data_IF_811825732591
#
_entry.id   IF_811825732591
#
_cell.length_a   1.000
_cell.length_b   1.000
_cell.length_c   1.000
_cell.angle_alpha   90.00
_cell.angle_beta   90.00
_cell.angle_gamma   90.00
#
_symmetry.space_group_name_H-M   'P 1'
#
loop_
_entity.id
_entity.type
_entity.pdbx_description
1 polymer ?
#
# COMPACT_ATOMS: atom_id res chain seq x y z
N UNK A 1 5.36 -0.98 2.59
CA UNK A 1 5.96 -2.30 1.61
C UNK A 1 7.38 -2.78 1.64
N UNK A 2 8.42 -1.98 1.64
CA UNK A 2 9.65 -2.15 1.98
C UNK A 2 10.12 -2.55 3.29
N UNK A 3 9.89 -1.26 4.28
CA UNK A 3 10.12 -1.40 5.53
C UNK A 3 9.19 -2.97 6.27
N UNK A 4 7.92 -2.99 5.99
CA UNK A 4 7.36 -4.40 6.71
C UNK A 4 7.58 -5.62 6.37
N UNK A 5 8.95 -5.46 5.31
CA UNK A 5 9.02 -6.71 4.73
C UNK A 5 10.76 -6.82 5.40
N UNK A 6 11.04 -5.68 6.52
CA UNK A 6 12.71 -5.51 6.96
C UNK A 6 13.18 -4.82 5.46
N UNK A 7 13.15 -4.44 4.69
CA UNK A 7 13.98 -4.19 3.31
C UNK A 7 14.22 -2.89 3.10
N UNK A 8 15.21 -2.20 3.30
CA UNK A 8 15.44 -0.60 3.15
C UNK A 8 15.48 -0.22 1.99
N UNK A 9 14.80 0.51 1.43
CA UNK A 9 15.13 1.16 -0.21
C UNK A 9 14.27 2.80 -0.02
N UNK A 10 14.74 3.62 -0.87
CA UNK A 10 14.54 4.64 -0.40
C UNK A 10 13.15 5.24 -1.20
N UNK A 11 11.77 5.82 -0.99
CA UNK A 11 10.51 6.41 -1.64
C UNK A 11 11.04 7.20 -2.54
N UNK A 12 10.45 6.86 -3.68
CA UNK A 12 10.38 8.01 -4.68
C UNK A 12 8.96 8.61 -5.14
N UNK A 13 8.02 7.97 -4.25
CA UNK A 13 6.77 8.54 -4.72
C UNK A 13 5.73 8.85 -3.56
N UNK A 14 4.96 9.69 -3.41
CA UNK A 14 4.12 10.12 -2.27
C UNK A 14 2.82 9.18 -2.89
N UNK A 15 2.09 8.17 -2.50
CA UNK A 15 0.58 7.93 -2.48
C UNK A 15 -0.24 7.75 -1.99
N UNK A 16 -1.10 7.91 -2.15
CA UNK A 16 -2.17 8.25 -1.67
C UNK A 16 -2.81 7.07 -0.44
N UNK A 17 -3.14 7.16 1.19
CA UNK A 17 -3.25 5.97 1.64
C UNK A 17 -4.66 5.11 1.27
N UNK A 18 -5.39 6.10 1.46
CA UNK A 18 -6.87 6.24 0.90
C UNK A 18 -6.60 6.64 -0.66
N UNK A 19 -7.15 5.91 -1.83
CA UNK A 19 -7.26 6.16 -3.32
C UNK A 19 -8.27 6.83 -3.49
N UNK A 20 -7.77 8.20 -4.08
CA UNK A 20 -8.81 9.78 -4.38
C UNK A 20 -10.28 9.42 -4.78
N UNK A 21 -9.70 8.23 -6.10
CA UNK A 21 -10.76 7.78 -6.89
C UNK A 21 -11.41 8.98 -8.07
N UNK A 22 -10.62 9.97 -7.99
CA UNK A 22 -11.30 11.11 -8.38
C UNK A 22 -11.76 12.28 -7.73
N UNK A 23 -11.52 12.05 -6.35
CA UNK A 23 -12.25 12.89 -5.13
C UNK A 23 -11.03 14.00 -5.33
N UNK A 24 -11.58 15.57 -5.29
CA UNK A 24 -10.24 16.01 -5.05
C UNK A 24 -10.10 16.90 -3.51
N UNK A 25 -11.34 16.66 -2.83
CA UNK A 25 -10.57 16.91 -0.96
C UNK A 25 -9.73 15.45 -1.01
N UNK A 26 -9.71 14.33 -1.45
CA UNK A 26 -8.80 13.37 -0.88
C UNK A 26 -7.35 13.55 -1.51
N UNK A 27 -7.78 14.04 -3.27
CA UNK A 27 -6.20 13.99 -3.54
C UNK A 27 -5.58 15.31 -2.91
N UNK A 28 -5.99 16.22 -2.66
CA UNK A 28 -5.32 17.43 -2.08
C UNK A 28 -5.08 17.21 -0.90
N UNK A 29 -6.12 16.71 0.31
CA UNK A 29 -5.43 16.38 1.53
C UNK A 29 -6.02 14.88 1.92
N UNK A 30 -6.03 14.26 1.74
CA UNK A 30 -5.14 12.66 1.41
C UNK A 30 -4.03 12.65 2.65
N UNK A 31 -4.35 11.84 3.12
CA UNK A 31 -2.93 11.50 3.70
C UNK A 31 -1.65 10.59 2.74
N UNK A 32 -1.21 10.36 3.16
CA UNK A 32 0.38 10.20 1.94
C UNK A 32 1.33 9.40 2.66
N UNK A 33 1.87 8.47 2.13
CA UNK A 33 2.77 7.26 2.29
C UNK A 33 4.19 7.57 1.61
N UNK A 34 5.09 7.63 2.13
CA UNK A 34 6.22 7.17 0.87
C UNK A 34 6.44 5.44 0.55
N UNK A 35 6.24 5.65 -0.66
CA UNK A 35 6.76 4.66 -0.93
C UNK A 35 7.88 4.28 -2.49
N UNK A 36 8.52 3.41 -2.29
CA UNK A 36 9.87 3.18 -3.53
C UNK A 36 8.84 2.96 -5.12
N UNK A 37 9.25 3.36 -6.08
CA UNK A 37 8.99 2.94 -7.42
C UNK A 37 8.33 1.54 -7.64
N UNK A 38 8.77 0.57 -7.20
CA UNK A 38 8.62 -1.06 -7.47
C UNK A 38 7.24 -1.38 -6.87
N UNK A 39 7.29 -0.94 -5.29
CA UNK A 39 6.16 -1.16 -4.86
C UNK A 39 4.88 -0.04 -4.75
N UNK A 40 5.06 0.86 -5.43
CA UNK A 40 3.63 1.50 -5.98
C UNK A 40 3.43 1.21 -6.68
N UNK A 41 4.16 0.94 -8.39
CA UNK A 41 3.64 0.55 -9.00
C UNK A 41 3.20 -0.68 -9.11
N UNK A 42 3.41 -2.02 -8.15
CA UNK A 42 2.72 -3.33 -8.15
C UNK A 42 2.14 -3.20 -6.90
N UNK A 43 2.71 -3.85 -5.91
CA UNK A 43 1.71 -4.40 -4.78
C UNK A 43 0.57 -3.54 -4.42
N UNK A 44 0.85 -1.93 -4.51
CA UNK A 44 0.19 -0.95 -3.83
C UNK A 44 -0.83 -1.11 -4.99
N UNK A 45 -0.56 -1.03 -6.71
CA UNK A 45 -1.84 -1.05 -7.34
C UNK A 45 -2.70 -2.61 -7.09
N UNK A 46 -1.93 -3.63 -6.76
CA UNK A 46 -2.63 -4.85 -6.89
C UNK A 46 -3.62 -4.68 -5.65
N UNK A 47 -3.16 -4.28 -4.53
CA UNK A 47 -4.20 -4.01 -3.23
C UNK A 47 -5.33 -2.92 -3.56
N UNK A 48 -5.24 -2.10 -4.14
CA UNK A 48 -6.40 -1.15 -4.26
C UNK A 48 -7.57 -1.87 -5.84
N UNK A 49 -6.34 -2.43 -6.73
CA UNK A 49 -7.63 -3.59 -7.13
C UNK A 49 -8.51 -4.60 -6.53
N UNK A 50 -7.73 -5.05 -6.09
CA UNK A 50 -8.92 -6.33 -5.34
C UNK A 50 -8.84 -6.45 -3.97
N UNK A 51 -8.44 -4.91 -3.27
CA UNK A 51 -8.75 -5.16 -1.74
C UNK A 51 -8.57 -6.15 -1.00
N UNK A 52 -7.23 -6.75 -1.67
CA UNK A 52 -6.72 -7.72 -0.64
C UNK A 52 -5.19 -7.64 -0.29
N UNK A 53 -4.46 -7.20 0.95
CA UNK A 53 -3.24 -7.34 1.00
C UNK A 53 -2.82 -8.59 1.01
N UNK A 54 -1.25 -8.59 -0.33
CA UNK A 54 -0.73 -9.40 -0.29
C UNK A 54 0.56 -9.63 0.91
N UNK A 55 0.60 -11.10 1.46
CA UNK A 55 1.40 -10.80 2.70
C UNK A 55 1.45 -12.41 3.63
N UNK A 56 2.53 -12.51 4.70
CA UNK A 56 1.61 -13.38 5.53
C UNK A 56 1.93 -12.72 6.94
N UNK A 57 1.04 -13.10 7.49
CA UNK A 57 0.96 -12.31 8.97
C UNK A 57 1.90 -13.23 9.94
N UNK A 58 2.68 -12.67 11.05
CA UNK A 58 3.39 -13.26 11.96
C UNK A 58 3.16 -14.87 12.84
N UNK A 59 2.08 -15.28 12.31
CA UNK A 59 1.43 -16.62 12.47
C UNK A 59 1.18 -17.21 11.30
N UNK A 60 2.28 -16.83 10.42
CA UNK A 60 2.27 -17.63 8.82
C UNK A 60 1.46 -17.26 8.25
N UNK A 61 -0.08 -17.24 8.36
CA UNK A 61 -1.17 -16.50 7.92
C UNK A 61 -1.29 -15.64 6.65
N UNK A 62 -2.35 -15.81 5.49
CA UNK A 62 -2.00 -14.64 4.60
C UNK A 62 -2.49 -13.41 5.36
N UNK A 63 -2.58 -12.64 5.16
CA UNK A 63 -2.37 -11.34 5.71
C UNK A 63 -4.01 -10.57 5.39
N UNK A 64 -4.81 -11.16 4.42
CA UNK A 64 -5.70 -10.51 4.03
C UNK A 64 -7.04 -11.50 4.80
N UNK A 65 -6.65 -12.62 5.48
CA UNK A 65 -7.26 -13.07 6.55
C UNK A 65 -7.87 -12.58 7.70
N UNK A 66 -7.58 -11.23 8.27
CA UNK A 66 -7.80 -10.40 9.03
C UNK A 66 -8.75 -9.53 8.93
N UNK A 67 -9.18 -9.51 7.33
CA UNK A 67 -10.19 -8.49 7.26
C UNK A 67 -11.78 -9.60 7.29
N UNK A 68 -11.79 -11.11 7.59
CA UNK A 68 -13.05 -11.81 7.66
C UNK A 68 -13.54 -11.55 8.50
#
# INVERSE_FOLDING_TARGET
>A
MCIQREEVTIATTADHVVPHRGDPELFWHGELQPLCASCHSSQKQAEERTGIVRGVDGDGWPEWRKGQ
#
